data_IF_592571320831
#
_entry.id   IF_592571320831
#
_cell.length_a   1.000
_cell.length_b   1.000
_cell.length_c   1.000
_cell.angle_alpha   90.00
_cell.angle_beta   90.00
_cell.angle_gamma   90.00
#
_symmetry.space_group_name_H-M   'P 1'
#
loop_
_entity.id
_entity.type
_entity.pdbx_description
1 polymer ?
#
# COMPACT_ATOMS: atom_id res chain seq x y z
N UNK A 1 -6.43 -24.42 -8.82
CA UNK A 1 -7.09 -23.01 -9.01
C UNK A 1 -7.67 -22.71 -7.83
N UNK A 2 -8.71 -23.35 -7.44
CA UNK A 2 -9.56 -23.03 -6.24
C UNK A 2 -8.75 -22.47 -5.29
N UNK A 3 -7.81 -23.25 -4.61
CA UNK A 3 -6.41 -23.08 -3.42
C UNK A 3 -6.07 -21.77 -3.52
N UNK A 4 -5.49 -21.47 -4.92
CA UNK A 4 -5.17 -19.92 -4.86
C UNK A 4 -5.70 -18.98 -5.04
N UNK A 5 -6.97 -18.66 -5.13
CA UNK A 5 -7.84 -17.80 -5.50
C UNK A 5 -8.59 -17.56 -3.31
N UNK A 6 -8.88 -18.72 -2.99
CA UNK A 6 -8.81 -18.87 -1.35
C UNK A 6 -7.08 -18.09 -0.53
N UNK A 7 -6.41 -18.49 -0.85
CA UNK A 7 -5.59 -17.65 -0.18
C UNK A 7 -5.14 -16.64 -0.63
N UNK A 8 -5.19 -15.86 -1.94
CA UNK A 8 -5.41 -14.47 -2.27
C UNK A 8 -6.04 -13.95 -1.35
N UNK A 9 -7.88 -14.15 -1.22
CA UNK A 9 -8.61 -13.53 -0.82
C UNK A 9 -8.51 -13.33 0.86
N UNK A 10 -8.11 -14.69 1.28
CA UNK A 10 -7.35 -14.65 2.99
C UNK A 10 -6.18 -13.61 3.09
N UNK A 11 -4.98 -13.49 2.04
CA UNK A 11 -3.82 -12.30 2.49
C UNK A 11 -4.84 -11.07 2.47
N UNK A 12 -5.31 -11.03 1.42
CA UNK A 12 -6.19 -9.24 1.16
C UNK A 12 -6.68 -9.00 2.37
N UNK A 13 -7.27 -10.42 3.03
CA UNK A 13 -8.06 -9.64 3.98
C UNK A 13 -7.25 -9.54 5.34
N UNK A 14 -6.29 -10.74 5.60
CA UNK A 14 -5.82 -10.05 6.40
C UNK A 14 -4.61 -8.54 6.39
N UNK A 15 -4.02 -8.63 5.18
CA UNK A 15 -3.65 -7.23 5.54
C UNK A 15 -4.25 -5.98 5.69
N UNK A 16 -5.70 -6.19 4.71
CA UNK A 16 -6.59 -4.74 4.98
C UNK A 16 -6.81 -4.79 6.20
N UNK A 17 -7.17 -5.62 6.89
CA UNK A 17 -7.20 -5.11 8.41
C UNK A 17 -5.79 -5.47 9.82
N UNK A 18 -5.02 -5.56 9.18
CA UNK A 18 -3.77 -5.24 9.56
C UNK A 18 -3.58 -3.58 9.32
N UNK A 19 -4.05 -3.05 8.08
CA UNK A 19 -3.77 -1.57 8.04
C UNK A 19 -4.99 -0.89 8.44
N UNK A 20 -5.90 -1.24 8.81
CA UNK A 20 -7.34 -1.20 9.22
C UNK A 20 -6.79 -0.78 11.35
N UNK A 21 -6.16 -2.12 11.95
CA UNK A 21 -5.81 -2.12 13.28
C UNK A 21 -4.79 -0.78 12.92
N UNK A 22 -3.25 -0.73 12.09
CA UNK A 22 -2.54 0.33 12.14
C UNK A 22 -3.13 1.74 12.19
N UNK A 23 -3.96 2.34 11.58
CA UNK A 23 -4.53 3.61 11.43
C UNK A 23 -5.35 3.70 13.34
N UNK A 24 -6.43 2.30 13.54
CA UNK A 24 -6.25 2.61 14.99
C UNK A 24 -5.45 3.13 16.48
N UNK A 25 -4.39 2.31 16.10
CA UNK A 25 -3.36 2.54 17.13
C UNK A 25 -2.71 3.60 16.75
N UNK A 26 -2.82 4.44 15.96
CA UNK A 26 -2.02 5.37 15.66
C UNK A 26 -0.86 5.67 15.13
N UNK A 27 -0.64 4.06 13.97
CA UNK A 27 1.01 3.94 13.88
C UNK A 27 1.25 5.35 12.64
N UNK A 28 -0.12 5.93 11.88
CA UNK A 28 0.08 6.20 10.35
C UNK A 28 0.63 8.21 11.09
N UNK A 29 0.43 8.33 12.05
CA UNK A 29 1.37 9.95 12.67
C UNK A 29 2.87 9.17 13.04
N UNK A 30 3.19 8.46 13.64
CA UNK A 30 4.33 7.76 13.84
C UNK A 30 5.15 7.50 12.85
N UNK A 31 4.43 6.71 11.48
CA UNK A 31 4.72 6.76 10.11
C UNK A 31 5.48 8.30 9.35
N UNK A 32 4.87 9.48 9.71
CA UNK A 32 4.81 10.48 8.85
C UNK A 32 3.52 11.00 8.25
N UNK A 33 2.34 10.44 8.44
CA UNK A 33 0.99 10.79 8.08
C UNK A 33 0.77 12.00 9.13
N UNK A 34 -0.27 12.58 7.99
CA UNK A 34 -1.05 13.59 9.14
C UNK A 34 -1.92 13.03 9.68
N UNK A 35 -2.29 13.80 11.04
CA UNK A 35 -3.14 13.21 11.98
C UNK A 35 -4.40 13.28 11.44
N UNK A 36 -4.89 14.65 11.10
CA UNK A 36 -5.92 14.57 10.47
C UNK A 36 -6.50 13.83 9.24
N UNK A 37 -5.97 13.91 8.45
CA UNK A 37 -6.26 12.48 7.58
C UNK A 37 -6.01 11.15 7.03
N UNK A 38 -5.23 10.84 8.59
CA UNK A 38 -4.71 9.44 8.98
C UNK A 38 -6.34 8.83 7.94
N UNK A 39 -7.61 8.86 8.40
CA UNK A 39 -8.60 8.02 8.18
C UNK A 39 -8.93 8.18 7.22
N UNK A 40 -8.81 9.22 6.43
CA UNK A 40 -9.30 9.01 5.07
C UNK A 40 -8.27 8.55 4.23
N UNK A 41 -6.71 8.88 4.64
CA UNK A 41 -5.92 8.02 3.62
C UNK A 41 -5.59 6.35 4.14
N UNK A 42 -6.21 5.68 5.05
CA UNK A 42 -6.76 4.25 5.18
C UNK A 42 -7.29 3.99 4.23
N UNK A 43 -8.53 4.42 3.89
CA UNK A 43 -9.67 3.85 3.79
C UNK A 43 -9.54 3.95 2.10
N UNK A 44 -8.74 5.22 1.46
CA UNK A 44 -8.65 5.43 -0.05
C UNK A 44 -7.23 4.30 0.09
N UNK A 45 -6.21 4.93 0.55
CA UNK A 45 -4.95 3.81 0.47
C UNK A 45 -5.50 2.19 0.45
N UNK A 46 -6.12 1.49 1.34
CA UNK A 46 -6.76 -0.16 1.30
C UNK A 46 -7.85 0.20 0.01
N UNK A 47 -9.01 0.73 -0.45
CA UNK A 47 -9.18 0.83 -1.20
C UNK A 47 -8.78 0.25 -3.05
N UNK A 48 -7.96 1.43 -3.16
CA UNK A 48 -6.89 1.61 -4.05
C UNK A 48 -6.24 0.33 -4.38
N UNK A 49 -5.58 0.17 -2.97
CA UNK A 49 -4.49 -1.35 -3.22
C UNK A 49 -5.06 -2.27 -3.18
N UNK A 50 -6.76 -2.61 -2.93
CA UNK A 50 -7.46 -4.39 -2.80
C UNK A 50 -7.64 -4.07 -4.02
N UNK A 51 -7.76 -2.74 -4.85
CA UNK A 51 -8.47 -3.04 -6.08
C UNK A 51 -7.05 -3.22 -7.23
N UNK A 52 -6.03 -2.94 -7.04
CA UNK A 52 -5.00 -3.35 -7.88
C UNK A 52 -4.92 -4.32 -7.50
N UNK A 53 -4.57 -4.81 -6.26
CA UNK A 53 -3.64 -6.05 -6.24
C UNK A 53 -5.19 -7.41 -6.66
N UNK A 54 -6.14 -6.87 -6.60
CA UNK A 54 -7.24 -7.88 -7.57
C UNK A 54 -6.76 -8.12 -9.09
N UNK A 55 -6.59 -6.78 -9.43
CA UNK A 55 -6.43 -6.97 -10.80
C UNK A 55 -4.76 -7.32 -10.96
N UNK A 56 -3.71 -7.49 -10.02
CA UNK A 56 -2.61 -8.19 -10.14
C UNK A 56 -2.80 -9.40 -10.67
N UNK A 57 -3.34 -10.25 -9.44
CA UNK A 57 -3.94 -11.37 -8.80
C UNK A 57 -4.23 -12.29 -10.17
N UNK A 58 -5.61 -11.48 -10.96
CA UNK A 58 -5.87 -12.16 -11.94
C UNK A 58 -5.70 -12.38 -13.23
N UNK A 59 -3.86 -11.23 -13.41
CA UNK A 59 -3.28 -11.44 -14.32
C UNK A 59 -2.15 -12.07 -13.91
N UNK A 60 -1.61 -12.47 -12.85
CA UNK A 60 -0.92 -13.19 -12.29
C UNK A 60 -1.07 -15.07 -12.26
N UNK A 61 -2.48 -14.73 -12.42
CA UNK A 61 -3.12 -16.46 -12.32
C UNK A 61 -2.75 -16.94 -13.98
N UNK A 62 -2.79 -16.02 -14.84
CA UNK A 62 -2.57 -16.58 -16.22
C UNK A 62 -1.46 -16.46 -16.40
N UNK A 63 -0.40 -15.49 -16.16
CA UNK A 63 0.96 -15.41 -15.94
C UNK A 63 1.95 -14.98 -14.80
N UNK A 64 2.31 -16.81 -14.36
CA UNK A 64 2.83 -16.56 -12.91
C UNK A 64 4.45 -16.29 -13.05
N UNK A 65 4.95 -16.10 -14.77
CA UNK A 65 6.29 -15.97 -14.05
C UNK A 65 6.75 -14.79 -13.93
N UNK A 66 5.61 -13.38 -14.00
CA UNK A 66 5.76 -11.98 -13.56
C UNK A 66 5.50 -11.55 -12.36
N UNK A 67 5.55 -12.99 -11.64
CA UNK A 67 5.19 -12.53 -10.05
C UNK A 67 6.08 -11.52 -9.30
N UNK A 68 7.73 -11.92 -9.36
CA UNK A 68 8.69 -10.98 -9.33
C UNK A 68 8.96 -9.93 -9.22
N UNK A 69 8.02 -9.44 -11.02
CA UNK A 69 8.19 -8.12 -11.50
C UNK A 69 7.02 -7.46 -10.61
N UNK A 70 6.32 -7.65 -10.61
CA UNK A 70 4.21 -7.20 -9.86
C UNK A 70 4.95 -6.83 -8.03
N UNK A 71 5.78 -7.80 -7.54
CA UNK A 71 6.27 -7.67 -6.15
C UNK A 71 7.18 -6.40 -6.13
N UNK A 72 7.88 -6.15 -7.09
CA UNK A 72 9.12 -4.93 -7.00
C UNK A 72 8.62 -3.95 -7.45
N UNK A 73 7.24 -4.40 -8.48
CA UNK A 73 6.46 -2.40 -8.62
C UNK A 73 5.72 -2.67 -7.30
N UNK A 74 4.96 -3.01 -6.70
CA UNK A 74 4.66 -2.29 -5.56
C UNK A 74 5.49 -1.88 -4.93
N UNK A 75 6.27 -2.52 -4.56
CA UNK A 75 7.17 -1.94 -3.35
C UNK A 75 8.27 -0.91 -3.83
N UNK A 76 8.60 -0.50 -5.04
CA UNK A 76 9.07 0.54 -5.37
C UNK A 76 8.03 1.52 -5.50
N UNK A 77 6.78 1.40 -5.96
CA UNK A 77 5.96 2.31 -5.43
C UNK A 77 5.73 2.81 -4.22
N UNK A 78 5.74 2.15 -2.87
CA UNK A 78 5.42 2.40 -1.96
C UNK A 78 6.73 3.18 -1.22
N UNK A 79 7.64 2.56 -1.53
CA UNK A 79 9.05 3.01 -1.31
C UNK A 79 9.09 4.62 -1.86
N UNK A 80 9.01 4.94 -3.17
CA UNK A 80 8.96 6.49 -3.58
C UNK A 80 8.27 6.99 -3.15
N UNK A 81 6.60 6.48 -2.70
CA UNK A 81 5.28 7.60 -2.32
C UNK A 81 5.56 7.50 -0.84
N UNK A 82 6.04 6.93 0.08
CA UNK A 82 6.77 7.29 1.31
C UNK A 82 7.34 8.16 1.45
N UNK A 83 8.32 8.17 0.42
CA UNK A 83 9.53 9.21 0.46
C UNK A 83 9.43 10.53 -0.07
N UNK A 84 8.53 10.49 -1.00
CA UNK A 84 7.74 11.91 -1.51
C UNK A 84 6.48 12.63 -0.18
N UNK A 85 6.33 11.47 0.13
CA UNK A 85 5.34 11.72 1.04
C UNK A 85 6.03 12.50 2.64
N UNK A 86 7.10 12.23 3.14
CA UNK A 86 8.09 12.82 4.04
C UNK A 86 8.47 13.86 3.35
N UNK A 87 9.08 14.16 2.24
CA UNK A 87 9.27 15.90 1.76
C UNK A 87 8.42 16.60 1.63
N UNK A 88 7.36 16.08 1.12
CA UNK A 88 6.07 17.01 0.72
C UNK A 88 5.61 17.33 2.30
N UNK A 89 5.86 16.52 3.51
CA UNK A 89 5.68 17.23 4.55
C UNK A 89 6.19 18.42 5.27
N UNK A 90 8.11 17.78 5.21
CA UNK A 90 8.67 18.73 5.40
C UNK A 90 8.48 20.33 4.84
N UNK A 91 8.04 20.56 3.65
CA UNK A 91 7.86 21.78 3.19
C UNK A 91 6.93 21.98 3.46
N UNK A 92 5.46 21.17 3.67
CA UNK A 92 4.20 22.05 4.08
C UNK A 92 4.30 22.28 5.38
N UNK A 93 5.84 21.83 6.43
CA UNK A 93 5.23 22.19 7.45
C UNK A 93 6.04 23.35 7.94
N UNK A 94 7.13 23.79 6.86
CA UNK A 94 8.47 24.48 6.89
C UNK A 94 7.63 25.61 6.16
N UNK A 95 6.46 25.59 5.79
CA UNK A 95 5.73 26.78 5.03
C UNK A 95 4.27 27.57 5.67
N UNK A 96 4.69 26.69 6.85
CA UNK A 96 3.65 26.91 7.81
C UNK A 96 2.47 26.21 7.29
N UNK A 97 2.30 25.62 6.24
CA UNK A 97 0.69 25.02 5.49
C UNK A 97 0.25 26.34 4.18
N UNK A 98 1.37 27.07 3.97
CA UNK A 98 1.38 28.10 2.76
C UNK A 98 1.42 27.04 1.55
N UNK A 99 2.50 26.01 1.37
CA UNK A 99 2.47 24.94 0.55
C UNK A 99 1.47 24.28 -0.05
N UNK A 100 0.81 24.25 -0.59
CA UNK A 100 -0.65 23.60 -1.07
C UNK A 100 0.19 22.46 -2.18
N UNK A 101 1.03 22.66 -2.74
CA UNK A 101 1.86 21.66 -3.76
C UNK A 101 2.29 20.38 -2.46
N UNK A 102 3.26 20.95 -1.72
CA UNK A 102 3.62 19.81 -0.43
C UNK A 102 2.60 19.63 0.31
N UNK A 103 1.70 19.78 0.75
CA UNK A 103 0.27 19.56 1.44
C UNK A 103 -0.55 18.25 0.39
N UNK A 104 -0.50 18.66 -0.65
CA UNK A 104 -1.06 17.68 -1.39
C UNK A 104 0.12 16.27 -1.73
N UNK A 105 1.61 16.03 -2.25
CA UNK A 105 2.73 15.44 -2.13
C UNK A 105 2.64 14.43 -0.84
N UNK A 106 2.53 15.33 0.58
CA UNK A 106 2.16 14.50 1.64
C UNK A 106 1.49 13.60 1.55
N UNK A 107 0.02 14.14 1.03
CA UNK A 107 -1.19 13.75 1.79
C UNK A 107 -1.78 12.22 0.31
N UNK A 108 -1.15 12.37 -0.78
CA UNK A 108 -1.49 11.36 -2.38
C UNK A 108 -0.65 10.35 -1.75
N UNK A 109 1.01 11.26 -1.18
CA UNK A 109 2.47 9.63 -1.21
C UNK A 109 1.72 9.12 -0.41
N UNK A 110 1.25 9.75 0.94
CA UNK A 110 0.65 8.58 1.73
C UNK A 110 -0.11 7.68 1.73
N UNK A 111 -1.37 7.69 0.93
CA UNK A 111 -2.28 6.74 0.29
C UNK A 111 -1.95 6.03 -0.51
N UNK A 112 -0.98 7.19 -1.59
CA UNK A 112 0.16 5.47 -2.08
C UNK A 112 0.65 4.62 -2.11
N UNK A 113 1.22 5.28 -0.97
CA UNK A 113 2.08 4.30 0.20
C UNK A 113 1.10 2.97 1.07
N UNK A 114 0.35 3.50 1.69
CA UNK A 114 -0.59 2.16 1.99
C UNK A 114 -1.20 1.41 0.40
N UNK A 115 -1.74 1.81 -0.57
CA UNK A 115 -2.16 1.24 -0.94
C UNK A 115 -1.09 0.49 -2.25
N UNK A 116 0.32 0.34 -1.99
CA UNK A 116 0.98 -0.52 -2.46
C UNK A 116 1.33 -1.59 -1.57
N UNK A 117 0.80 -1.88 -0.33
CA UNK A 117 1.23 -2.50 0.63
C UNK A 117 0.33 -3.98 0.58
N UNK A 118 -1.29 -4.10 0.20
CA UNK A 118 -2.26 -4.92 -0.18
C UNK A 118 -1.56 -5.70 -1.19
N UNK A 119 -1.16 -5.19 -2.55
CA UNK A 119 -0.91 -5.67 -3.39
C UNK A 119 0.61 -6.25 -3.36
N UNK A 120 1.71 -6.03 -2.89
CA UNK A 120 2.57 -6.01 -2.15
C UNK A 120 3.03 -7.15 -1.56
N UNK A 121 1.77 -7.61 -0.82
CA UNK A 121 1.39 -8.35 0.69
C UNK A 121 1.34 -9.85 -0.22
N UNK A 122 0.30 -9.96 -0.55
CA UNK A 122 -0.75 -10.74 -1.43
C UNK A 122 0.21 -11.40 -2.64
N UNK A 123 0.97 -10.82 -3.07
CA UNK A 123 1.61 -11.68 -4.02
C UNK A 123 2.88 -12.27 -3.29
N UNK A 124 3.89 -11.49 -2.46
CA UNK A 124 5.14 -11.80 -1.37
C UNK A 124 4.43 -13.18 -0.75
N UNK A 125 3.32 -13.22 -0.26
CA UNK A 125 2.55 -14.81 0.51
C UNK A 125 2.14 -15.64 -0.94
N UNK A 126 2.54 -15.29 -1.79
CA UNK A 126 2.20 -16.30 -3.62
C UNK A 126 3.81 -16.46 -3.74
N UNK A 127 4.35 -15.98 -3.57
CA UNK A 127 5.67 -16.19 -4.23
C UNK A 127 6.37 -16.92 -3.03
N UNK A 128 6.31 -16.78 -1.37
CA UNK A 128 7.06 -17.69 -0.98
C UNK A 128 6.32 -19.42 -0.19
N UNK A 129 5.29 -19.52 -0.62
CA UNK A 129 4.64 -20.39 -0.78
C UNK A 129 4.71 -21.41 -2.38
N UNK A 130 5.03 -20.89 -3.53
CA UNK A 130 5.10 -21.02 -4.64
C UNK A 130 6.70 -22.23 -4.92
N UNK A 131 7.76 -21.41 -3.81
CA UNK A 131 9.22 -21.60 -4.21
C UNK A 131 9.34 -22.81 -3.23
N UNK A 132 8.43 -24.01 -3.04
CA UNK A 132 8.71 -25.17 -2.32
C UNK A 132 7.97 -26.65 -3.00
N UNK A 133 7.82 -25.92 -4.41
CA UNK A 133 7.27 -27.19 -5.34
C UNK A 133 8.59 -27.32 -6.00
#
# INVERSE_FOLDING_TARGET
MKTQHIQFVLSLFAIDIALLTAHWVGLWPMLGGHPAWSSSATYLGIGIGSLMATLSHSMLVKHPRHRKQHLWIFVSVAFIAVTASIYGKIDFVASYGDDQLAGRVWYYGFIMFIAGMPGGFATAVKLLRGSTA
#
